data_IF_147169594439
#
_entry.id   IF_147169594439
#
_cell.length_a   1.000
_cell.length_b   1.000
_cell.length_c   1.000
_cell.angle_alpha   90.00
_cell.angle_beta   90.00
_cell.angle_gamma   90.00
#
_symmetry.space_group_name_H-M   'P 1'
#
loop_
_entity.id
_entity.type
_entity.pdbx_description
1 polymer ?
#
# COMPACT_ATOMS: atom_id res chain seq x y z
N UNK A 1 -17.69 -0.46 1.48
CA UNK A 1 -16.52 0.53 0.87
C UNK A 1 -15.69 -0.85 0.48
N UNK A 2 -15.40 -1.17 -1.15
CA UNK A 2 -14.46 -2.10 -1.08
C UNK A 2 -13.18 -2.22 -0.68
N UNK A 3 -12.36 -3.05 -0.45
CA UNK A 3 -11.15 -3.41 0.28
C UNK A 3 -9.90 -2.83 -1.14
N UNK A 4 -10.67 -2.75 -2.39
CA UNK A 4 -9.84 -1.96 -3.42
C UNK A 4 -9.74 -0.70 -3.31
N UNK A 5 -11.08 0.07 -2.94
CA UNK A 5 -11.26 1.39 -2.70
C UNK A 5 -10.61 2.13 -1.46
N UNK A 6 -10.28 1.14 -0.87
CA UNK A 6 -9.48 1.14 0.77
C UNK A 6 -8.04 1.36 0.93
N UNK A 7 -7.45 -0.09 0.17
CA UNK A 7 -6.08 0.53 -0.65
C UNK A 7 -6.12 1.89 -1.14
N UNK A 8 -6.48 1.94 -2.97
CA UNK A 8 -6.42 2.61 -3.23
C UNK A 8 -6.31 4.56 -2.64
N UNK A 9 -6.71 4.17 -1.38
CA UNK A 9 -6.56 5.70 -0.69
C UNK A 9 -5.85 5.83 -0.15
N UNK A 10 -5.42 4.60 0.69
CA UNK A 10 -4.23 4.55 1.67
C UNK A 10 -3.25 4.84 1.17
N UNK A 11 -2.95 4.04 -0.16
CA UNK A 11 -1.59 4.18 -0.94
C UNK A 11 -1.87 5.82 -1.81
N UNK A 12 -2.79 6.42 -2.09
CA UNK A 12 -2.78 8.07 -2.75
C UNK A 12 -2.15 8.86 -1.12
N UNK A 13 -3.00 8.56 -0.44
CA UNK A 13 -2.00 9.10 1.17
C UNK A 13 -0.39 8.99 1.62
N UNK A 14 -0.55 7.62 1.58
CA UNK A 14 1.47 7.32 1.99
C UNK A 14 1.86 7.94 0.56
N UNK A 15 1.48 8.47 -0.79
CA UNK A 15 2.60 8.53 -1.69
C UNK A 15 2.56 9.95 -1.53
N UNK A 16 1.56 11.16 -1.75
CA UNK A 16 1.34 12.43 -1.81
C UNK A 16 2.70 12.69 -0.59
N UNK A 17 3.04 12.20 0.37
CA UNK A 17 4.25 12.75 1.20
C UNK A 17 5.52 12.42 0.57
N UNK A 18 5.85 11.52 -0.63
CA UNK A 18 6.82 11.35 -1.62
C UNK A 18 6.80 11.79 -2.90
N UNK A 19 5.74 12.52 -3.17
CA UNK A 19 5.29 13.68 -4.54
C UNK A 19 7.26 14.39 -4.90
N UNK A 20 7.63 13.80 -5.87
CA UNK A 20 8.87 14.24 -6.57
C UNK A 20 10.51 13.85 -6.33
N UNK A 21 10.20 12.78 -5.33
CA UNK A 21 11.03 11.60 -4.59
C UNK A 21 11.40 10.99 -5.60
N UNK A 22 12.43 10.69 -6.36
CA UNK A 22 12.98 9.29 -6.71
C UNK A 22 12.62 8.12 -6.27
N UNK A 23 12.16 7.20 -7.38
CA UNK A 23 12.13 6.06 -6.31
C UNK A 23 12.72 5.15 -6.34
N UNK A 24 12.75 4.84 -4.83
CA UNK A 24 13.81 3.83 -4.02
C UNK A 24 13.09 2.62 -3.20
N UNK A 25 13.92 1.88 -2.96
CA UNK A 25 13.42 0.72 -2.63
C UNK A 25 13.11 1.31 -0.81
N UNK A 26 13.74 2.08 -0.03
CA UNK A 26 13.26 3.29 1.07
C UNK A 26 12.00 3.34 0.81
N UNK A 27 12.00 4.48 -0.06
CA UNK A 27 9.77 4.60 -0.60
C UNK A 27 9.40 4.18 -0.22
N UNK A 28 9.39 3.30 -1.09
CA UNK A 28 8.65 2.11 -1.43
C UNK A 28 8.20 1.39 0.07
N UNK A 29 9.35 0.85 0.83
CA UNK A 29 8.89 0.44 1.82
C UNK A 29 7.98 1.44 3.48
N UNK A 30 8.29 2.56 3.19
CA UNK A 30 7.71 3.06 4.01
C UNK A 30 6.56 3.86 3.21
N UNK A 31 5.99 3.67 1.85
CA UNK A 31 4.73 3.85 1.57
C UNK A 31 3.80 2.69 2.06
N UNK A 32 4.42 1.43 1.74
CA UNK A 32 3.99 0.11 2.67
C UNK A 32 3.27 0.15 4.00
N UNK A 33 4.45 0.73 4.50
CA UNK A 33 4.52 0.44 6.12
C UNK A 33 2.90 1.66 6.63
N UNK A 34 3.11 2.70 5.69
CA UNK A 34 1.95 3.94 6.11
C UNK A 34 0.85 3.15 5.52
N UNK A 35 0.54 2.33 4.42
CA UNK A 35 -1.08 1.52 4.11
C UNK A 35 -1.16 0.68 4.58
N UNK A 36 -0.09 -0.28 5.61
CA UNK A 36 -0.76 -1.23 5.96
C UNK A 36 -1.18 -0.72 7.69
N UNK A 37 -0.56 0.20 8.12
CA UNK A 37 -0.94 1.14 9.28
C UNK A 37 -2.32 1.46 9.40
N UNK A 38 -2.58 2.05 7.91
CA UNK A 38 -4.11 2.76 7.66
C UNK A 38 -5.10 1.87 7.67
N UNK A 39 -5.07 0.73 6.55
CA UNK A 39 -5.66 -0.22 7.24
C UNK A 39 -5.61 -0.84 8.38
N UNK A 40 -5.02 -0.97 9.12
CA UNK A 40 -4.98 -1.51 10.67
C UNK A 40 -5.57 -1.05 11.32
N UNK A 41 -5.50 0.51 11.33
CA UNK A 41 -6.46 1.30 12.07
C UNK A 41 -7.70 1.31 11.39
N UNK A 42 -8.17 0.83 10.22
CA UNK A 42 -9.61 0.52 9.86
C UNK A 42 -10.27 -0.84 10.27
N UNK A 43 -9.67 -1.65 11.01
CA UNK A 43 -9.55 -3.10 11.33
C UNK A 43 -9.61 -4.35 9.94
N UNK A 44 -8.70 -3.82 8.99
CA UNK A 44 -8.58 -4.71 8.16
C UNK A 44 -7.22 -5.64 8.38
N UNK A 45 -7.38 -7.33 8.87
CA UNK A 45 -6.22 -7.58 9.17
C UNK A 45 -5.22 -8.08 8.35
N UNK A 46 -5.09 -7.61 7.18
CA UNK A 46 -4.33 -7.49 6.02
C UNK A 46 -2.42 -7.40 6.79
N UNK A 47 -2.68 -6.24 7.89
CA UNK A 47 -1.37 -6.17 8.66
C UNK A 47 -0.79 -7.67 9.12
N UNK A 48 -1.66 -8.49 9.32
CA UNK A 48 -0.91 -10.10 9.71
C UNK A 48 -0.34 -10.39 8.11
N UNK A 49 -0.70 -10.00 7.28
CA UNK A 49 0.09 -10.38 5.74
C UNK A 49 0.59 -9.52 5.35
N UNK A 50 1.26 -8.41 5.89
CA UNK A 50 2.20 -7.36 5.52
C UNK A 50 3.27 -8.09 4.63
N UNK A 51 3.67 -8.93 4.69
CA UNK A 51 5.01 -9.46 3.89
C UNK A 51 4.72 -10.03 2.67
N UNK A 52 3.72 -10.14 2.38
CA UNK A 52 2.82 -10.61 1.09
C UNK A 52 2.74 -9.83 0.46
N UNK A 53 2.23 -8.55 0.84
CA UNK A 53 1.95 -7.35 0.34
C UNK A 53 3.31 -6.93 -0.04
N UNK A 54 3.11 -6.22 -1.98
CA UNK A 54 4.61 -5.48 -2.27
C UNK A 54 4.08 -4.28 -2.68
N UNK A 55 5.29 -3.19 -2.15
CA UNK A 55 4.95 -1.80 -3.52
C UNK A 55 5.58 -1.71 -4.75
N UNK A 56 5.11 -1.94 -5.85
CA UNK A 56 6.23 -1.72 -7.17
C UNK A 56 6.24 -0.60 -7.32
N UNK A 57 7.56 0.33 -7.35
CA UNK A 57 7.54 1.25 -7.93
C UNK A 57 7.99 1.55 -9.14
N UNK A 58 7.58 2.01 -10.49
CA UNK A 58 8.27 2.70 -11.65
C UNK A 58 8.88 4.03 -11.58
N UNK A 59 10.05 4.28 -11.72
CA UNK A 59 10.11 5.57 -11.96
C UNK A 59 9.46 6.47 -12.84
N UNK A 60 8.71 7.48 -12.63
CA UNK A 60 7.59 8.31 -13.32
C UNK A 60 6.34 7.49 -13.18
N UNK A 61 6.39 6.67 -12.44
CA UNK A 61 4.56 6.46 -12.97
C UNK A 61 4.56 6.65 -11.01
N UNK A 62 3.04 6.87 -10.71
CA UNK A 62 2.49 6.15 -9.47
C UNK A 62 3.06 4.97 -8.74
N UNK A 63 3.10 4.61 -7.67
CA UNK A 63 3.80 3.50 -7.04
C UNK A 63 2.51 2.63 -7.17
N UNK A 64 2.72 1.28 -7.22
CA UNK A 64 1.55 0.11 -7.27
C UNK A 64 1.36 -0.66 -6.21
N UNK A 65 0.57 -0.67 -5.23
CA UNK A 65 0.55 -1.73 -4.52
C UNK A 65 0.14 -3.06 -4.92
N UNK A 66 0.50 -3.87 -4.46
CA UNK A 66 0.32 -5.69 -5.43
C UNK A 66 -0.16 -6.39 -3.85
N UNK A 67 -1.57 -6.12 -4.12
CA UNK A 67 -1.96 -7.33 -2.81
C UNK A 67 -2.22 -8.72 -3.13
N UNK A 68 -2.14 -9.85 -2.77
CA UNK A 68 -2.83 -10.78 -3.34
C UNK A 68 -3.80 -11.51 -3.31
N UNK A 69 -4.38 -11.98 -4.58
CA UNK A 69 -5.82 -11.69 -4.40
C UNK A 69 -6.43 -12.74 -3.40
N UNK A 70 -5.77 -13.72 -2.92
CA UNK A 70 -5.97 -14.80 -1.49
C UNK A 70 -6.18 -14.13 -0.22
N UNK A 71 -5.48 -12.52 -0.14
CA UNK A 71 -5.76 -11.86 1.05
C UNK A 71 -7.06 -11.03 0.83
N UNK A 72 -7.13 -10.67 -0.31
CA UNK A 72 -8.61 -9.69 -0.98
C UNK A 72 -9.99 -10.44 -0.65
N UNK A 73 -9.84 -12.78 -0.45
CA UNK A 73 -10.97 -13.28 -0.42
C UNK A 73 -11.02 -13.52 1.15
N UNK A 74 -10.27 -12.98 2.01
CA UNK A 74 -10.70 -12.60 4.39
C UNK A 74 -11.48 -11.79 4.44
N UNK A 75 -12.00 -11.05 3.40
CA UNK A 75 -12.76 -9.88 3.80
C UNK A 75 -14.01 -9.84 3.13
#
# INVERSE_FOLDING_TARGET
>A
MSLQLLVAKALRVATERHLGQGATPIICNDIKRAVLADLAAQGHPLWHAAHRIRVEFIDGRHPNIVIPPELLKLH
#
